data_IF_993205256320
#
_entry.id   IF_993205256320
#
_cell.length_a   1.000
_cell.length_b   1.000
_cell.length_c   1.000
_cell.angle_alpha   90.00
_cell.angle_beta   90.00
_cell.angle_gamma   90.00
#
_symmetry.space_group_name_H-M   'P 1'
#
loop_
_entity.id
_entity.type
_entity.pdbx_description
1 polymer ?
#
# COMPACT_ATOMS: atom_id res chain seq x y z
N UNK A 1 -9.81 0.88 2.78
CA UNK A 1 -9.92 1.47 3.98
C UNK A 1 -10.26 0.69 4.77
N UNK A 2 -8.95 0.04 5.56
CA UNK A 2 -9.64 -0.51 7.16
C UNK A 2 -9.73 0.39 8.31
N UNK A 3 -10.89 0.49 8.88
CA UNK A 3 -11.06 0.79 10.40
C UNK A 3 -11.38 -0.30 11.73
N UNK A 4 -10.31 -0.04 12.32
CA UNK A 4 -10.88 -0.72 13.54
C UNK A 4 -11.03 -0.17 15.36
N UNK A 5 -11.29 -0.85 16.10
CA UNK A 5 -11.87 0.41 17.45
C UNK A 5 -12.01 -0.68 18.32
N UNK A 6 -11.17 -0.15 18.85
CA UNK A 6 -10.96 -0.66 20.26
C UNK A 6 -11.07 0.19 21.51
N UNK A 7 -11.58 -0.56 22.78
CA UNK A 7 -11.89 -0.08 23.98
C UNK A 7 -10.99 0.58 24.62
N UNK A 8 -10.20 1.34 25.28
CA UNK A 8 -8.93 2.65 25.79
C UNK A 8 -8.89 1.83 26.47
N UNK A 9 -9.72 0.85 28.27
CA UNK A 9 -9.39 0.31 28.80
C UNK A 9 -9.05 -0.95 29.21
N UNK A 10 -8.34 -1.26 29.77
CA UNK A 10 -8.69 -2.45 29.89
C UNK A 10 -9.84 -3.18 30.80
N UNK A 11 -10.47 -2.38 31.50
CA UNK A 11 -11.87 -2.58 31.91
C UNK A 11 -12.78 -2.02 32.43
N UNK A 12 -14.52 -2.26 32.25
CA UNK A 12 -15.83 -1.60 32.32
C UNK A 12 -15.81 -0.38 31.63
N UNK A 13 -14.88 0.64 30.66
CA UNK A 13 -15.39 1.68 30.03
C UNK A 13 -15.46 1.19 28.49
N UNK A 14 -16.34 0.50 28.54
CA UNK A 14 -17.07 0.51 26.87
C UNK A 14 -17.64 1.26 25.59
N UNK A 15 -17.92 2.52 26.34
CA UNK A 15 -17.89 3.55 25.87
C UNK A 15 -17.13 4.24 25.40
N UNK A 16 -15.93 4.41 25.81
CA UNK A 16 -14.75 4.91 25.65
C UNK A 16 -13.97 4.16 24.78
N UNK A 17 -13.64 4.66 23.22
CA UNK A 17 -13.23 4.36 22.25
C UNK A 17 -11.97 4.45 21.38
N UNK A 18 -11.55 4.13 20.36
CA UNK A 18 -10.71 4.80 19.96
C UNK A 18 -10.54 4.40 18.98
N UNK A 19 -10.57 5.28 17.47
CA UNK A 19 -10.72 4.81 16.00
C UNK A 19 -9.50 4.83 15.52
N UNK A 20 -8.61 3.47 14.69
CA UNK A 20 -7.81 3.89 13.99
C UNK A 20 -8.63 3.46 12.43
N UNK A 21 -7.21 3.80 11.54
CA UNK A 21 -7.38 3.82 10.09
C UNK A 21 -6.61 3.31 9.26
N UNK A 22 -6.55 2.49 9.04
CA UNK A 22 -5.05 1.96 7.66
C UNK A 22 -5.55 2.24 6.41
N UNK A 23 -4.90 2.81 5.92
CA UNK A 23 -5.28 3.79 4.31
C UNK A 23 -4.41 3.10 3.71
N UNK A 24 -4.27 2.13 2.56
CA UNK A 24 -3.55 1.43 1.47
C UNK A 24 -3.76 2.22 0.14
N UNK A 25 -2.65 2.95 -0.29
CA UNK A 25 -3.08 3.80 -1.74
C UNK A 25 -2.61 2.71 -2.78
N UNK A 26 -3.53 2.15 -3.80
CA UNK A 26 -2.81 1.52 -5.03
C UNK A 26 -2.77 2.08 -6.22
N UNK A 27 -1.64 2.38 -7.29
CA UNK A 27 -1.74 3.26 -8.35
C UNK A 27 -1.25 2.02 -9.35
N UNK A 28 -2.11 2.34 -10.13
CA UNK A 28 -1.84 1.03 -11.55
C UNK A 28 -0.75 2.15 -12.66
N UNK A 29 -0.26 1.06 -13.20
CA UNK A 29 0.91 2.49 -14.20
C UNK A 29 0.77 1.18 -15.33
N UNK A 30 0.34 1.45 -16.34
CA UNK A 30 0.52 0.80 -17.59
C UNK A 30 1.44 1.45 -19.12
N UNK A 31 2.05 0.65 -18.85
CA UNK A 31 3.05 0.69 -20.37
C UNK A 31 3.08 0.12 -21.65
N UNK A 32 2.55 1.13 -22.08
CA UNK A 32 1.98 0.46 -24.11
C UNK A 32 3.80 0.27 -24.69
N UNK A 33 3.50 -0.87 -24.90
CA UNK A 33 5.12 -1.35 -26.25
C UNK A 33 6.16 -0.51 -25.06
N UNK A 34 6.40 -1.44 -24.08
CA UNK A 34 7.54 -1.68 -23.60
C UNK A 34 8.88 -1.81 -24.37
N UNK A 35 9.95 -0.83 -24.24
CA UNK A 35 11.24 -1.39 -25.20
C UNK A 35 11.90 -1.85 -23.85
N UNK A 36 13.11 -2.52 -24.24
CA UNK A 36 14.22 -3.42 -23.37
C UNK A 36 14.93 -2.25 -22.63
N UNK A 37 15.29 -1.35 -22.72
CA UNK A 37 15.65 -0.20 -21.55
C UNK A 37 14.62 0.44 -21.10
N UNK A 38 13.65 0.45 -20.94
CA UNK A 38 12.69 0.65 -20.01
C UNK A 38 12.16 -0.36 -19.22
N UNK A 39 12.58 -1.20 -19.07
CA UNK A 39 11.83 -3.17 -18.80
C UNK A 39 13.42 -2.80 -17.90
N UNK A 40 14.51 -2.71 -17.95
CA UNK A 40 15.73 -2.32 -17.11
C UNK A 40 15.87 -1.59 -16.02
N UNK A 41 15.39 -0.09 -17.07
CA UNK A 41 15.43 0.77 -15.74
C UNK A 41 14.53 1.11 -14.64
N UNK A 42 12.99 0.38 -15.02
CA UNK A 42 11.80 0.07 -13.68
C UNK A 42 12.27 -0.89 -12.50
N UNK A 43 13.20 -2.09 -13.10
CA UNK A 43 13.69 -2.45 -12.24
C UNK A 43 14.92 -2.04 -11.52
N UNK A 44 15.77 -1.02 -11.95
CA UNK A 44 16.61 -0.04 -11.15
C UNK A 44 16.34 0.77 -10.47
N UNK A 45 14.86 1.03 -10.56
CA UNK A 45 14.25 2.39 -9.74
C UNK A 45 14.17 2.09 -8.52
N UNK A 46 15.35 3.23 -7.27
CA UNK A 46 15.31 3.64 -6.16
C UNK A 46 14.16 3.82 -5.22
N UNK A 47 12.83 2.76 -5.03
CA UNK A 47 11.89 3.19 -4.25
C UNK A 47 11.88 3.85 -2.58
N UNK A 48 11.32 4.74 -2.48
CA UNK A 48 11.58 4.97 -0.75
C UNK A 48 11.02 3.48 -0.09
N UNK A 49 11.80 3.88 1.71
CA UNK A 49 11.09 2.65 2.24
C UNK A 49 9.29 2.89 2.27
N UNK A 50 8.77 1.93 2.21
CA UNK A 50 7.31 1.73 3.02
C UNK A 50 6.38 1.81 1.11
N UNK A 51 7.32 1.62 0.43
CA UNK A 51 6.10 2.00 -0.82
C UNK A 51 6.74 0.66 -1.75
N UNK A 52 5.33 -0.45 -1.23
CA UNK A 52 5.27 -1.68 -2.31
C UNK A 52 4.93 -2.02 -3.65
N UNK A 53 5.82 -2.68 -4.90
CA UNK A 53 5.25 -2.45 -5.99
C UNK A 53 5.82 -3.90 -6.55
N UNK A 54 4.42 -3.95 -7.57
CA UNK A 54 4.29 -5.46 -8.20
C UNK A 54 4.26 -5.20 -9.54
N UNK A 55 5.35 -5.76 -10.27
CA UNK A 55 5.59 -5.68 -11.55
C UNK A 55 5.11 -6.96 -12.64
N UNK A 56 3.83 -7.22 -13.27
CA UNK A 56 3.37 -8.48 -14.34
C UNK A 56 3.59 -7.54 -15.50
N UNK A 57 4.64 -8.73 -16.26
CA UNK A 57 4.32 -8.64 -17.97
C UNK A 57 3.40 -9.07 -18.21
N UNK A 58 2.96 -9.12 -18.73
CA UNK A 58 1.46 -9.76 -20.05
C UNK A 58 2.08 -9.69 -21.02
N UNK A 59 2.97 -11.25 -21.45
CA UNK A 59 2.81 -11.64 -22.60
C UNK A 59 1.78 -12.37 -23.73
#
# INVERSE_FOLDING_TARGET
>A
KHRFTVIRGPHIDKDSREHFEMRIHKRLIDIVDPNPKTIDSLQRIELPAGVDIEIKIQG
#
